data_IF_802411788252
#
_entry.id   IF_802411788252
#
_cell.length_a   1.000
_cell.length_b   1.000
_cell.length_c   1.000
_cell.angle_alpha   90.00
_cell.angle_beta   90.00
_cell.angle_gamma   90.00
#
_symmetry.space_group_name_H-M   'P 1'
#
loop_
_entity.id
_entity.type
_entity.pdbx_description
1 polymer ?
#
# COMPACT_ATOMS: atom_id res chain seq x y z
N UNK A 1 -44.36 -14.82 51.51
CA UNK A 1 -44.52 -15.34 50.13
C UNK A 1 -44.82 -14.77 49.56
N UNK A 2 -43.70 -14.31 48.08
CA UNK A 2 -44.07 -13.16 47.40
C UNK A 2 -42.87 -13.47 45.91
N UNK A 3 -43.52 -13.50 45.25
CA UNK A 3 -43.36 -13.05 43.34
C UNK A 3 -41.92 -13.59 42.66
N UNK A 4 -42.64 -14.68 42.10
CA UNK A 4 -41.24 -15.06 40.92
C UNK A 4 -41.35 -14.28 40.31
N UNK A 5 -40.12 -13.58 40.34
CA UNK A 5 -39.55 -12.57 39.37
C UNK A 5 -39.15 -13.35 37.72
N UNK A 6 -39.66 -13.20 36.84
CA UNK A 6 -39.72 -13.38 35.43
C UNK A 6 -37.80 -13.41 34.77
N UNK A 7 -37.54 -14.63 34.05
CA UNK A 7 -36.77 -14.74 33.14
C UNK A 7 -36.56 -13.58 32.36
N UNK A 8 -35.68 -12.71 32.45
CA UNK A 8 -35.41 -11.64 31.29
C UNK A 8 -34.08 -12.45 30.14
N UNK A 9 -34.71 -13.21 28.62
CA UNK A 9 -33.89 -13.70 27.65
C UNK A 9 -33.55 -12.05 26.52
N UNK A 10 -32.82 -11.59 26.67
CA UNK A 10 -31.73 -10.99 26.19
C UNK A 10 -30.11 -11.55 26.37
N UNK A 11 -29.30 -12.61 26.07
CA UNK A 11 -28.25 -12.74 25.59
C UNK A 11 -28.00 -11.55 24.46
N UNK A 12 -27.22 -10.61 25.06
CA UNK A 12 -26.29 -9.88 24.36
C UNK A 12 -25.56 -10.73 23.31
N UNK A 13 -25.55 -10.86 22.59
CA UNK A 13 -24.68 -11.26 21.39
C UNK A 13 -24.03 -10.15 21.04
N UNK A 14 -22.66 -10.61 22.02
CA UNK A 14 -21.23 -9.39 21.63
C UNK A 14 -21.02 -9.64 20.13
N UNK A 15 -21.63 -8.99 19.46
CA UNK A 15 -21.12 -7.77 17.93
C UNK A 15 -20.03 -8.32 18.64
N UNK A 16 -18.88 -9.31 17.81
CA UNK A 16 -17.41 -8.95 17.04
C UNK A 16 -17.33 -7.33 16.91
N UNK A 17 -16.48 -6.25 17.93
CA UNK A 17 -16.13 -5.47 17.40
C UNK A 17 -15.15 -6.28 15.98
N UNK A 18 -15.73 -5.59 15.06
CA UNK A 18 -15.04 -5.44 13.59
C UNK A 18 -13.68 -4.92 14.17
N UNK A 19 -12.90 -5.42 14.68
CA UNK A 19 -11.34 -4.73 14.63
C UNK A 19 -10.72 -5.29 13.07
N UNK A 20 -10.78 -3.56 12.89
CA UNK A 20 -9.99 -3.52 11.21
C UNK A 20 -8.88 -4.22 11.76
N UNK A 21 -8.35 -5.20 11.36
CA UNK A 21 -7.64 -5.22 10.96
C UNK A 21 -6.06 -4.48 10.93
N UNK A 22 -4.92 -4.13 11.70
CA UNK A 22 -4.16 -2.92 11.76
C UNK A 22 -3.68 -3.19 10.11
N UNK A 23 -3.65 -1.75 9.28
CA UNK A 23 -2.84 -1.92 7.64
C UNK A 23 -1.21 -2.33 8.29
N UNK A 24 -1.51 -3.11 7.91
CA UNK A 24 0.11 -4.29 7.68
C UNK A 24 1.08 -2.75 6.98
N UNK A 25 2.11 -2.17 6.97
CA UNK A 25 2.86 -1.69 6.04
C UNK A 25 4.50 -2.09 5.92
N UNK A 26 5.55 -1.94 5.17
CA UNK A 26 6.71 -1.84 4.87
C UNK A 26 6.98 -0.41 4.35
N UNK A 27 7.81 -0.10 5.95
CA UNK A 27 8.65 1.71 5.00
C UNK A 27 9.99 1.28 4.41
N UNK A 28 10.19 1.74 3.43
CA UNK A 28 11.47 1.87 2.86
C UNK A 28 11.98 3.32 3.13
N UNK A 29 13.05 3.79 4.08
CA UNK A 29 13.95 5.08 3.04
C UNK A 29 14.45 5.42 2.34
N UNK A 30 14.66 6.99 1.85
CA UNK A 30 15.62 6.63 1.19
C UNK A 30 17.19 6.52 1.17
N UNK A 31 17.49 6.23 2.10
CA UNK A 31 18.79 6.10 2.11
C UNK A 31 18.62 4.21 2.65
N UNK A 32 17.80 3.44 2.29
CA UNK A 32 17.90 2.23 1.96
C UNK A 32 17.39 0.92 3.64
N UNK A 33 17.19 2.33 4.08
CA UNK A 33 16.56 1.53 5.86
C UNK A 33 14.85 1.09 5.53
N UNK A 34 14.74 -0.20 6.33
CA UNK A 34 13.49 -0.75 6.17
C UNK A 34 13.16 -0.79 7.12
N UNK A 35 11.85 -0.84 7.60
CA UNK A 35 10.63 -0.84 8.67
C UNK A 35 9.89 -1.55 8.25
N UNK A 36 9.01 -2.55 9.05
CA UNK A 36 7.90 -3.20 9.35
C UNK A 36 6.87 -3.14 10.29
N UNK A 37 5.72 -2.75 9.88
CA UNK A 37 5.05 -2.81 11.35
C UNK A 37 3.35 -2.54 10.43
N UNK A 38 2.80 -2.01 11.39
CA UNK A 38 1.71 -1.14 11.12
C UNK A 38 1.19 0.27 11.60
N UNK A 39 0.37 0.54 11.09
CA UNK A 39 -0.31 1.96 11.10
C UNK A 39 -1.62 2.13 10.70
N UNK A 40 -2.26 3.48 11.64
CA UNK A 40 -3.31 3.73 11.91
C UNK A 40 -3.50 4.95 11.25
N UNK A 41 -2.73 5.93 11.00
CA UNK A 41 -3.01 6.95 10.94
C UNK A 41 -1.94 7.71 9.92
N UNK A 42 -1.67 6.55 8.54
CA UNK A 42 -1.16 7.43 7.47
C UNK A 42 -2.25 8.07 6.46
N UNK A 43 -2.01 9.33 6.15
CA UNK A 43 -2.51 10.04 5.07
C UNK A 43 -1.65 10.75 4.14
N UNK A 44 -2.07 10.94 2.89
CA UNK A 44 -0.82 11.10 2.09
C UNK A 44 -0.61 12.91 1.53
N UNK A 45 -1.71 13.66 2.19
CA UNK A 45 -1.10 15.03 2.52
C UNK A 45 -0.65 15.19 4.14
N UNK A 46 -0.49 14.50 4.94
CA UNK A 46 0.39 14.56 6.19
C UNK A 46 1.79 14.35 5.93
N UNK A 47 2.75 15.33 6.61
CA UNK A 47 4.03 14.76 6.34
C UNK A 47 4.92 14.26 7.37
N UNK A 48 3.97 13.77 8.45
CA UNK A 48 4.79 12.44 9.31
C UNK A 48 2.88 11.58 9.42
N UNK A 49 3.18 10.63 9.82
CA UNK A 49 2.77 9.15 10.79
C UNK A 49 3.37 8.62 11.52
N UNK A 50 2.48 7.17 12.17
CA UNK A 50 2.84 6.94 13.39
C UNK A 50 3.04 5.60 12.87
N UNK A 51 4.17 4.38 13.09
CA UNK A 51 4.55 3.14 12.88
C UNK A 51 4.70 2.19 14.09
N UNK A 52 3.70 1.34 14.50
CA UNK A 52 3.72 0.92 15.12
C UNK A 52 4.88 -0.69 14.72
N UNK A 53 5.92 -0.96 15.49
CA UNK A 53 6.97 -1.90 15.06
C UNK A 53 6.17 -3.70 15.06
N UNK A 54 6.62 -4.23 14.21
CA UNK A 54 6.14 -5.47 14.08
C UNK A 54 7.02 -6.69 14.85
N UNK A 55 8.13 -5.84 15.21
CA UNK A 55 9.09 -6.83 16.07
C UNK A 55 8.59 -6.35 17.54
N UNK A 56 8.43 -5.19 17.79
CA UNK A 56 8.54 -4.74 18.95
C UNK A 56 6.99 -4.28 19.44
N UNK A 57 5.60 -4.99 19.09
CA UNK A 57 4.51 -4.33 19.56
C UNK A 57 3.83 -3.96 21.03
N UNK A 58 4.56 -4.15 21.41
CA UNK A 58 4.33 -3.26 22.53
C UNK A 58 5.55 -2.20 22.99
N UNK A 59 6.10 -2.22 21.72
CA UNK A 59 7.25 -0.62 22.35
C UNK A 59 6.53 0.52 22.30
N UNK A 60 7.27 1.73 21.82
CA UNK A 60 6.76 3.09 21.76
C UNK A 60 6.34 3.00 20.21
N UNK A 61 5.69 3.38 19.82
CA UNK A 61 5.32 3.93 17.79
C UNK A 61 6.39 4.93 17.59
N UNK A 62 7.18 4.79 16.74
CA UNK A 62 8.07 5.53 15.88
C UNK A 62 7.14 6.49 15.06
N UNK A 63 7.67 7.63 14.98
CA UNK A 63 7.13 8.92 14.01
C UNK A 63 7.84 8.81 12.98
N UNK A 64 7.45 8.59 11.67
CA UNK A 64 7.77 8.52 10.43
C UNK A 64 7.79 9.72 9.56
N UNK A 65 8.50 10.67 9.23
CA UNK A 65 8.78 11.80 8.43
C UNK A 65 8.76 11.21 6.81
N UNK A 66 7.49 11.30 5.95
CA UNK A 66 7.18 11.14 4.78
C UNK A 66 8.22 11.62 3.39
N UNK A 67 8.86 13.03 3.81
CA UNK A 67 10.27 13.49 2.82
C UNK A 67 11.53 12.57 3.16
N UNK A 68 11.96 11.95 3.67
CA UNK A 68 12.83 10.94 4.26
C UNK A 68 12.08 9.64 3.76
N UNK A 69 11.23 9.23 2.94
CA UNK A 69 11.23 8.11 2.34
C UNK A 69 11.09 7.91 0.89
N UNK A 70 11.34 6.29 0.72
CA UNK A 70 11.09 6.08 -0.73
C UNK A 70 9.79 5.89 -1.03
N UNK A 71 9.16 4.98 -0.03
CA UNK A 71 7.84 4.77 -0.10
C UNK A 71 7.14 4.01 1.00
N UNK A 72 6.14 4.25 0.88
CA UNK A 72 5.17 3.34 1.90
C UNK A 72 4.82 2.01 1.13
N UNK A 73 5.03 0.66 1.52
CA UNK A 73 4.37 -0.42 0.58
C UNK A 73 3.19 -1.21 2.08
N UNK A 74 1.88 -1.10 1.37
CA UNK A 74 0.77 -1.56 1.94
C UNK A 74 1.24 -3.03 1.67
N UNK A 75 0.84 -3.99 2.66
CA UNK A 75 1.47 -5.64 2.11
C UNK A 75 0.30 -6.33 2.65
N UNK A 76 0.45 -7.53 2.21
CA UNK A 76 -0.33 -8.76 2.86
C UNK A 76 0.18 -9.51 4.02
N UNK A 77 1.54 -9.46 3.80
CA UNK A 77 2.15 -9.97 4.86
C UNK A 77 3.59 -9.69 5.02
N UNK A 78 4.40 -9.84 6.03
CA UNK A 78 5.66 -9.13 6.76
C UNK A 78 6.76 -9.86 5.80
N UNK A 79 6.42 -11.61 5.43
CA UNK A 79 7.77 -12.08 4.95
C UNK A 79 7.85 -12.16 3.63
N UNK A 80 7.05 -12.44 2.92
CA UNK A 80 6.36 -12.45 1.74
C UNK A 80 6.84 -14.04 0.83
N UNK A 81 6.78 -13.98 -0.24
CA UNK A 81 7.40 -14.93 -0.99
C UNK A 81 8.96 -14.28 -1.58
N UNK A 82 10.07 -14.65 -1.07
CA UNK A 82 11.07 -13.92 -1.52
C UNK A 82 11.91 -14.54 -3.18
N UNK A 83 11.04 -16.26 -3.52
CA UNK A 83 10.86 -16.52 -4.17
C UNK A 83 10.34 -15.88 -5.67
N UNK A 84 9.19 -15.38 -4.89
CA UNK A 84 8.04 -14.51 -6.38
C UNK A 84 8.92 -13.47 -7.12
N UNK A 85 8.80 -13.50 -7.94
CA UNK A 85 9.35 -12.50 -9.13
C UNK A 85 8.19 -11.90 -9.95
N UNK A 86 7.75 -10.62 -8.88
CA UNK A 86 6.90 -10.17 -9.34
C UNK A 86 6.63 -9.41 -10.71
N UNK A 87 5.56 -9.64 -11.58
CA UNK A 87 5.36 -9.26 -13.08
C UNK A 87 6.04 -7.90 -12.93
N UNK A 88 6.05 -7.18 -13.74
CA UNK A 88 6.54 -5.91 -14.34
C UNK A 88 5.99 -5.32 -15.87
N UNK A 89 4.88 -6.06 -16.57
CA UNK A 89 3.81 -5.76 -17.31
C UNK A 89 2.57 -6.58 -17.38
N UNK A 90 1.49 -5.57 -18.10
CA UNK A 90 0.19 -6.00 -17.80
C UNK A 90 -0.22 -7.13 -18.87
N UNK A 91 -0.56 -7.81 -18.93
CA UNK A 91 -0.91 -9.11 -20.08
C UNK A 91 -2.32 -8.27 -20.67
N UNK A 92 -2.19 -8.75 -21.93
CA UNK A 92 -3.88 -8.31 -22.69
C UNK A 92 -4.89 -8.85 -22.30
N UNK A 93 -5.77 -8.14 -22.09
CA UNK A 93 -6.99 -8.02 -21.80
C UNK A 93 -7.14 -7.42 -20.40
N UNK A 94 -5.78 -6.88 -19.32
CA UNK A 94 -5.88 -6.21 -18.46
C UNK A 94 -6.16 -4.94 -18.35
N UNK A 95 -7.57 -4.40 -17.82
CA UNK A 95 -8.12 -3.49 -17.38
C UNK A 95 -7.76 -2.68 -15.81
N UNK A 96 -7.00 -2.59 -15.53
CA UNK A 96 -6.17 -1.78 -14.40
C UNK A 96 -7.42 -0.58 -14.15
N UNK A 97 -7.55 -0.08 -13.01
CA UNK A 97 -8.24 1.34 -12.62
C UNK A 97 -7.09 2.44 -12.71
N UNK A 98 -7.69 3.43 -13.33
CA UNK A 98 -6.23 4.31 -13.71
C UNK A 98 -5.38 4.48 -15.10
N UNK A 99 -4.40 5.12 -14.48
CA UNK A 99 -3.45 5.02 -15.83
C UNK A 99 -2.16 4.05 -15.07
N UNK A 100 -2.24 3.43 -16.44
CA UNK A 100 -0.82 2.72 -16.53
C UNK A 100 0.69 3.51 -16.43
N UNK A 101 1.54 3.21 -15.86
CA UNK A 101 2.79 3.25 -15.16
C UNK A 101 3.67 3.08 -15.14
N UNK A 102 5.15 3.05 -15.25
CA UNK A 102 6.68 2.56 -14.89
C UNK A 102 6.90 4.28 -13.97
N UNK A 103 6.91 3.55 -12.94
CA UNK A 103 8.09 4.38 -12.39
C UNK A 103 9.35 3.87 -11.50
N UNK A 104 10.59 4.58 -12.54
CA UNK A 104 11.30 4.57 -12.18
C UNK A 104 12.46 5.36 -10.57
N UNK A 105 12.68 4.29 -9.62
CA UNK A 105 13.19 5.35 -8.38
C UNK A 105 14.58 5.90 -8.74
N UNK A 106 15.28 7.13 -7.85
CA UNK A 106 16.72 7.46 -8.35
C UNK A 106 17.78 6.46 -7.59
N UNK A 107 17.27 5.04 -7.19
CA UNK A 107 18.22 3.66 -6.68
C UNK A 107 18.28 3.13 -7.83
N UNK A 108 17.37 3.17 -8.90
CA UNK A 108 17.15 2.66 -9.87
C UNK A 108 16.29 1.84 -9.85
N UNK A 109 15.44 1.18 -9.12
CA UNK A 109 14.22 0.35 -9.18
C UNK A 109 13.45 0.76 -9.75
N UNK A 110 12.45 -0.23 -10.49
CA UNK A 110 11.94 0.25 -11.01
C UNK A 110 10.23 -0.86 -10.74
N UNK A 111 8.80 -0.13 -10.74
CA UNK A 111 7.74 -0.56 -10.56
C UNK A 111 6.79 -0.29 -11.71
N UNK A 112 5.87 -1.35 -11.62
CA UNK A 112 4.69 -1.03 -12.83
C UNK A 112 3.43 -1.14 -12.07
N UNK A 113 2.55 -0.49 -12.76
CA UNK A 113 1.28 -0.46 -11.77
C UNK A 113 0.06 0.22 -12.41
N UNK A 114 -1.06 0.72 -11.65
CA UNK A 114 -1.83 2.21 -12.30
C UNK A 114 -1.75 2.54 -10.95
N UNK A 115 -2.30 4.01 -11.38
CA UNK A 115 -2.62 5.18 -10.45
C UNK A 115 -3.87 6.27 -11.36
N UNK A 116 -4.51 6.90 -10.42
CA UNK A 116 -5.44 7.57 -10.50
C UNK A 116 -4.76 8.61 -11.47
N UNK A 117 -3.75 9.27 -10.59
CA UNK A 117 -3.45 10.36 -10.89
C UNK A 117 -2.26 10.62 -10.24
N UNK A 118 -1.00 11.48 -11.03
CA UNK A 118 0.08 11.47 -10.11
C UNK A 118 0.78 13.03 -10.41
N UNK A 119 1.14 13.52 -9.51
CA UNK A 119 1.79 15.01 -9.68
C UNK A 119 2.87 15.16 -8.70
N UNK A 120 4.28 15.14 -9.66
CA UNK A 120 5.65 15.17 -8.79
C UNK A 120 5.80 16.40 -8.08
N UNK A 121 4.56 17.32 -8.15
CA UNK A 121 4.98 18.25 -7.28
C UNK A 121 4.29 18.18 -6.20
N UNK A 122 3.15 17.30 -5.90
CA UNK A 122 2.66 16.78 -4.59
C UNK A 122 3.76 15.69 -3.71
N UNK A 123 3.34 15.38 -2.86
CA UNK A 123 4.34 14.48 -2.04
C UNK A 123 4.64 13.47 -2.43
N UNK A 124 3.07 12.82 -3.05
CA UNK A 124 3.44 11.46 -3.23
C UNK A 124 1.84 11.07 -4.27
N UNK A 125 2.21 9.92 -4.17
CA UNK A 125 0.69 9.37 -5.48
C UNK A 125 0.96 7.84 -5.00
N UNK A 126 -0.94 7.10 -4.85
CA UNK A 126 -0.92 6.02 -5.01
C UNK A 126 -0.38 5.13 -6.29
N UNK A 127 0.35 4.03 -6.05
CA UNK A 127 0.38 3.31 -6.98
C UNK A 127 -0.21 1.55 -6.75
N UNK A 128 -0.94 1.03 -7.78
CA UNK A 128 -1.94 -0.48 -7.52
C UNK A 128 -0.60 -1.05 -8.30
N UNK A 129 0.42 -1.90 -7.42
CA UNK A 129 0.71 -3.20 -8.56
C UNK A 129 0.58 -3.81 -9.86
N UNK A 130 1.31 -3.74 -11.21
CA UNK A 130 0.39 -4.49 -12.05
C UNK A 130 0.46 -5.88 -12.18
N UNK A 131 0.68 -6.79 -10.77
CA UNK A 131 0.93 -7.92 -10.87
C UNK A 131 -0.34 -8.04 -9.36
N UNK A 132 -1.47 -8.79 -9.50
CA UNK A 132 -2.53 -8.49 -8.52
C UNK A 132 -1.98 -10.04 -7.84
N UNK A 133 -0.45 -10.50 -7.53
CA UNK A 133 -0.59 -11.77 -6.80
C UNK A 133 0.89 -10.99 -5.96
N UNK A 134 1.29 -9.58 -6.30
CA UNK A 134 2.45 -9.45 -5.80
C UNK A 134 1.82 -9.19 -3.78
N UNK A 135 2.96 -9.73 -2.77
CA UNK A 135 2.28 -9.59 -1.74
C UNK A 135 2.53 -7.85 -1.45
N UNK A 136 2.94 -6.24 -2.37
CA UNK A 136 2.37 -5.51 -2.18
C UNK A 136 0.61 -4.99 -2.27
N UNK A 137 0.19 -4.68 -2.16
CA UNK A 137 -1.54 -4.32 -2.05
C UNK A 137 -1.63 -3.12 -3.05
N UNK A 138 -0.99 -2.11 -2.56
CA UNK A 138 -0.83 -0.84 -2.86
C UNK A 138 0.12 0.17 -2.36
N UNK A 139 1.14 1.11 -2.81
CA UNK A 139 2.11 1.54 -3.13
C UNK A 139 1.74 2.97 -2.88
N UNK A 140 2.11 3.92 -1.73
CA UNK A 140 2.57 4.99 -1.90
C UNK A 140 3.28 5.69 -2.11
N UNK A 141 4.23 6.22 -3.38
CA UNK A 141 5.24 6.25 -3.65
C UNK A 141 5.29 7.93 -3.98
N UNK A 142 6.83 7.83 -3.07
CA UNK A 142 7.46 9.70 -2.17
C UNK A 142 7.75 9.95 -3.89
N UNK A 143 7.27 11.48 -4.10
CA UNK A 143 8.28 12.15 -5.45
C UNK A 143 8.96 12.76 -5.36
N UNK A 144 9.89 12.44 -4.09
CA UNK A 144 11.43 12.90 -4.12
C UNK A 144 12.23 12.00 -4.28
N UNK A 145 11.94 10.76 -4.23
CA UNK A 145 12.50 9.36 -4.56
C UNK A 145 12.40 8.80 -6.11
N UNK A 146 11.40 9.75 -6.95
CA UNK A 146 11.01 9.24 -8.16
C UNK A 146 12.00 9.89 -8.58
N UNK A 147 12.47 9.26 -10.27
CA UNK A 147 13.48 9.70 -11.05
C UNK A 147 13.03 10.29 -12.51
N UNK A 148 11.76 8.90 -12.58
CA UNK A 148 10.89 9.24 -13.48
C UNK A 148 10.16 8.65 -13.54
N UNK A 149 8.37 8.65 -14.27
CA UNK A 149 7.47 8.49 -14.34
C UNK A 149 7.12 8.51 -16.65
N UNK A 150 7.14 6.87 -16.84
CA UNK A 150 6.37 7.09 -17.88
C UNK A 150 5.03 6.55 -18.04
N UNK A 151 4.08 6.88 -18.24
CA UNK A 151 2.77 6.25 -19.07
C UNK A 151 2.97 5.64 -19.81
N UNK A 152 2.56 4.02 -19.74
CA UNK A 152 2.23 3.11 -20.67
C UNK A 152 0.85 2.82 -21.37
N UNK A 153 0.85 3.36 -22.22
CA UNK A 153 -0.26 2.84 -23.51
C UNK A 153 0.18 1.68 -24.34
N UNK A 154 -1.54 1.20 -24.04
CA UNK A 154 -2.01 -0.19 -24.49
C UNK A 154 -1.31 -0.29 -26.14
N UNK A 155 -0.91 -0.66 -27.12
CA UNK A 155 -0.80 -1.20 -28.41
C UNK A 155 -2.32 -0.84 -28.75
N UNK A 156 -2.65 0.11 -29.14
CA UNK A 156 -4.05 0.16 -30.11
C UNK A 156 -2.93 -0.66 -31.33
N UNK A 157 -3.37 -1.37 -31.70
CA UNK A 157 -3.47 -1.87 -32.98
C UNK A 157 -3.84 -1.20 -34.67
N UNK A 158 -2.06 -0.75 -34.96
CA UNK A 158 -1.75 0.25 -36.15
C UNK A 158 -1.72 -0.61 -37.03
N UNK A 159 -3.13 -1.41 -37.11
CA UNK A 159 -3.09 -2.49 -38.42
C UNK A 159 -3.92 -1.19 -39.68
N UNK A 160 -3.64 0.04 -39.76
CA UNK A 160 -3.65 0.91 -40.44
C UNK A 160 -2.83 1.83 -41.33
N UNK A 161 -1.49 0.80 -41.87
CA UNK A 161 -0.37 1.20 -43.17
C UNK A 161 0.79 -0.33 -43.25
N UNK A 162 0.33 -0.76 -44.02
CA UNK A 162 1.23 -0.89 -44.87
C UNK A 162 0.43 -1.61 -46.28
#
# INVERSE_FOLDING_TARGET
MAAKGLARPYGYDKKEENEMEPIKIVVRYADGKVMKGFTQDFFPNKDRFHLIPADKPLGRTIEVTVKQLKAVFVVRDFFGNPNYIERKRYIEGEKPFGVKVEVMFADGEVMVGSTLSYNLKHQGFFLSPADPKSNNIRVFVVSSAVKKVRQLYGYLEDDRAA
#
